data_IF_163482842294
#
_entry.id   IF_163482842294
#
_cell.length_a   1.000
_cell.length_b   1.000
_cell.length_c   1.000
_cell.angle_alpha   90.00
_cell.angle_beta   90.00
_cell.angle_gamma   90.00
#
_symmetry.space_group_name_H-M   'P 1'
#
loop_
_entity.id
_entity.type
_entity.pdbx_description
1 polymer ?
#
# COMPACT_ATOMS: atom_id res chain seq x y z
N UNK A 1 -7.72 -22.87 11.82
CA UNK A 1 -6.65 -23.64 12.08
C UNK A 1 -6.10 -23.73 13.44
N UNK A 2 -5.99 -22.38 13.59
CA UNK A 2 -4.54 -22.52 14.85
C UNK A 2 -5.49 -22.38 15.93
N UNK A 3 -7.12 -22.42 16.29
CA UNK A 3 -7.70 -23.44 17.36
C UNK A 3 -7.74 -25.26 17.51
N UNK A 4 -6.69 -25.60 16.99
CA UNK A 4 -6.62 -27.02 17.09
C UNK A 4 -5.26 -27.14 17.90
N UNK A 5 -5.55 -27.56 18.85
CA UNK A 5 -4.51 -27.05 20.57
C UNK A 5 -3.23 -28.39 20.63
N UNK A 6 -3.63 -29.53 19.66
CA UNK A 6 -2.81 -31.29 20.11
C UNK A 6 -1.89 -30.51 18.66
N UNK A 7 -2.48 -29.85 17.70
CA UNK A 7 -0.93 -29.32 16.54
C UNK A 7 -0.57 -28.24 16.81
N UNK A 8 -1.40 -27.70 17.34
CA UNK A 8 -0.66 -25.75 18.14
C UNK A 8 -0.54 -25.88 19.38
N UNK A 9 0.21 -26.69 20.08
CA UNK A 9 0.23 -26.52 21.43
C UNK A 9 1.06 -25.82 21.99
N UNK A 10 1.22 -24.56 21.05
CA UNK A 10 1.79 -22.99 21.97
C UNK A 10 1.28 -22.46 20.86
N UNK A 11 1.35 -21.07 21.80
CA UNK A 11 1.42 -20.15 20.78
C UNK A 11 1.67 -19.75 19.57
N UNK A 12 0.84 -19.24 18.53
CA UNK A 12 1.33 -19.42 17.29
C UNK A 12 1.54 -17.78 16.71
N UNK A 13 2.75 -17.57 16.52
CA UNK A 13 3.42 -16.43 15.84
C UNK A 13 2.58 -16.33 14.02
N UNK A 14 1.83 -15.47 13.37
CA UNK A 14 1.25 -15.98 12.16
C UNK A 14 1.14 -14.74 11.65
N UNK A 15 0.51 -13.95 10.17
CA UNK A 15 1.07 -12.55 9.34
C UNK A 15 0.02 -13.00 8.90
N UNK A 16 -1.10 -11.67 8.06
CA UNK A 16 -1.63 -11.66 7.17
C UNK A 16 -0.99 -10.87 5.92
N UNK A 17 -0.23 -11.52 4.61
CA UNK A 17 0.34 -11.04 3.68
C UNK A 17 -0.80 -9.82 2.36
N UNK A 18 -2.00 -10.36 2.73
CA UNK A 18 -2.47 -9.59 1.06
C UNK A 18 -2.52 -8.20 1.59
N UNK A 19 -2.84 -7.76 0.75
CA UNK A 19 -3.32 -6.26 -0.36
C UNK A 19 -5.01 -6.10 0.08
N UNK A 20 -5.22 -5.30 0.75
CA UNK A 20 -6.18 -4.12 0.96
C UNK A 20 -6.69 -3.08 0.08
N UNK A 21 -7.41 -3.38 -0.80
CA UNK A 21 -7.37 -1.39 -1.48
C UNK A 21 -8.60 -1.10 -0.95
N UNK A 22 -8.69 0.59 -0.15
CA UNK A 22 -9.57 1.21 0.24
C UNK A 22 -10.17 1.45 -1.11
N UNK A 23 -11.49 2.51 -1.35
CA UNK A 23 -12.36 3.06 -2.01
C UNK A 23 -11.63 4.10 -2.74
N UNK A 24 -11.29 4.22 -4.43
CA UNK A 24 -10.59 5.49 -4.61
C UNK A 24 -10.88 6.53 -3.85
N UNK A 25 -9.92 7.30 -4.09
CA UNK A 25 -10.28 9.38 -3.37
C UNK A 25 -10.77 9.73 -4.47
N UNK A 26 -11.90 9.79 -4.27
CA UNK A 26 -13.11 10.53 -5.42
C UNK A 26 -13.45 11.89 -4.65
N UNK A 27 -13.63 13.21 -5.12
CA UNK A 27 -13.75 14.14 -4.20
C UNK A 27 -15.93 14.45 -4.54
N UNK A 28 -16.65 13.97 -5.44
CA UNK A 28 -17.99 13.65 -5.53
C UNK A 28 -18.89 12.57 -6.17
N UNK A 29 -19.81 12.24 -6.36
CA UNK A 29 -20.54 11.17 -6.81
C UNK A 29 -21.04 11.64 -8.04
N UNK A 30 -21.22 13.54 -9.02
CA UNK A 30 -21.61 13.55 -10.07
C UNK A 30 -20.69 12.99 -11.38
N UNK A 31 -19.53 12.12 -10.76
CA UNK A 31 -18.54 11.84 -11.71
C UNK A 31 -18.35 10.28 -11.85
N UNK A 32 -19.05 9.91 -11.51
CA UNK A 32 -19.85 8.26 -11.64
C UNK A 32 -19.61 7.52 -12.67
N UNK A 33 -20.20 8.43 -13.94
CA UNK A 33 -20.11 7.74 -15.22
C UNK A 33 -19.30 8.49 -15.84
N UNK A 34 -17.86 8.55 -15.04
CA UNK A 34 -16.60 9.19 -15.81
C UNK A 34 -15.37 7.91 -15.29
N UNK A 35 -15.93 7.16 -14.64
CA UNK A 35 -14.86 6.53 -13.93
C UNK A 35 -14.48 5.25 -15.18
N UNK A 36 -13.01 5.03 -15.00
CA UNK A 36 -12.23 4.07 -16.01
C UNK A 36 -13.30 3.08 -15.71
N UNK A 37 -12.85 1.74 -16.66
CA UNK A 37 -13.61 0.79 -16.82
C UNK A 37 -13.29 -0.48 -15.43
N UNK A 38 -14.13 -1.13 -15.27
CA UNK A 38 -13.54 -2.47 -14.45
C UNK A 38 -12.55 -3.42 -15.08
N UNK A 39 -12.96 -3.58 -16.08
CA UNK A 39 -11.56 -4.84 -17.17
C UNK A 39 -9.82 -3.55 -16.65
N UNK A 40 -10.10 -2.09 -17.15
CA UNK A 40 -9.19 -1.32 -16.77
C UNK A 40 -8.43 -1.02 -15.78
N UNK A 41 -9.59 -1.11 -14.62
CA UNK A 41 -8.66 -1.54 -12.98
C UNK A 41 -8.46 -2.75 -12.75
N UNK A 42 -9.21 -3.83 -13.44
CA UNK A 42 -8.76 -5.41 -12.60
C UNK A 42 -7.84 -5.59 -13.35
N UNK A 43 -6.95 -5.00 -14.49
CA UNK A 43 -5.83 -5.57 -15.65
C UNK A 43 -4.67 -4.81 -14.98
N UNK A 44 -4.94 -3.58 -14.31
CA UNK A 44 -3.87 -2.59 -14.09
C UNK A 44 -3.74 -2.49 -12.24
N UNK A 45 -4.15 -3.24 -11.61
CA UNK A 45 -4.31 -3.62 -9.82
C UNK A 45 -2.64 -4.21 -10.39
N UNK A 46 -1.97 -4.61 -9.15
CA UNK A 46 -0.87 -5.04 -9.03
C UNK A 46 -1.28 -6.34 -9.08
N UNK A 47 -0.17 -7.06 -10.05
CA UNK A 47 -0.88 -9.01 -9.97
C UNK A 47 -0.03 -9.54 -8.33
N UNK A 48 0.04 -10.34 -8.04
CA UNK A 48 0.48 -11.20 -7.48
C UNK A 48 1.54 -11.29 -7.25
N UNK A 49 2.59 -10.64 -6.10
CA UNK A 49 4.10 -10.74 -5.86
C UNK A 49 4.66 -10.99 -4.80
N UNK A 50 5.91 -11.19 -4.65
CA UNK A 50 6.38 -11.00 -3.57
C UNK A 50 6.11 -10.26 -2.29
N UNK A 51 6.05 -9.91 -0.92
CA UNK A 51 5.67 -9.44 0.07
C UNK A 51 6.57 -7.85 0.23
N UNK A 52 6.61 -6.74 -0.29
CA UNK A 52 7.41 -5.42 -0.19
C UNK A 52 6.68 -4.11 0.47
N UNK A 53 7.19 -3.68 0.81
CA UNK A 53 7.53 -2.35 1.78
C UNK A 53 7.31 -1.13 0.46
N UNK A 54 6.75 -0.08 1.86
CA UNK A 54 6.66 1.49 0.34
C UNK A 54 8.31 1.90 0.84
N UNK A 55 8.52 2.72 -0.28
CA UNK A 55 9.97 3.29 -0.16
C UNK A 55 9.51 4.39 -0.42
N UNK A 56 8.87 5.32 -1.79
CA UNK A 56 8.99 5.79 -2.35
C UNK A 56 8.03 6.16 -3.14
N UNK A 57 6.62 7.82 -2.99
CA UNK A 57 5.94 8.15 -3.85
C UNK A 57 6.35 9.32 -4.30
N UNK A 58 6.45 9.67 -5.65
CA UNK A 58 7.14 10.35 -6.52
C UNK A 58 5.76 10.93 -7.54
N UNK A 59 5.29 12.02 -7.12
CA UNK A 59 3.96 12.73 -7.08
C UNK A 59 4.14 13.36 -8.61
N UNK A 60 3.38 13.38 -9.14
CA UNK A 60 3.08 14.70 -10.67
C UNK A 60 1.89 15.13 -10.81
N UNK A 61 2.06 16.66 -10.74
CA UNK A 61 1.38 17.43 -10.66
C UNK A 61 0.62 18.16 -11.82
N UNK A 62 -1.03 18.53 -12.44
CA UNK A 62 -1.23 19.13 -13.47
C UNK A 62 -2.14 20.63 -12.67
N UNK A 63 -2.00 21.25 -13.66
CA UNK A 63 -2.82 22.29 -13.99
C UNK A 63 -4.50 21.98 -14.48
N UNK A 64 -6.02 22.16 -13.71
CA UNK A 64 -6.98 21.81 -14.21
C UNK A 64 -7.64 23.36 -14.07
N UNK A 65 -7.63 23.89 -15.43
CA UNK A 65 -8.80 24.85 -15.80
C UNK A 65 -10.14 25.11 -15.34
N UNK A 66 -10.13 25.85 -14.41
CA UNK A 66 -11.93 26.28 -14.23
C UNK A 66 -12.24 27.34 -15.15
N UNK A 67 -13.55 27.47 -15.42
CA UNK A 67 -14.37 27.95 -16.13
C UNK A 67 -14.45 29.65 -16.38
N UNK A 68 -14.00 30.22 -14.79
CA UNK A 68 -14.18 31.61 -14.84
C UNK A 68 -12.35 31.95 -14.26
N UNK A 69 -11.57 30.53 -14.66
CA UNK A 69 -10.39 30.79 -14.45
C UNK A 69 -9.85 31.11 -12.73
N UNK A 70 -10.26 31.83 -12.17
CA UNK A 70 -10.37 31.74 -10.66
C UNK A 70 -10.54 30.37 -9.65
N UNK A 71 -11.64 29.57 -10.76
CA UNK A 71 -11.57 28.06 -10.08
C UNK A 71 -10.64 27.30 -10.44
N UNK A 72 -9.93 27.16 -10.85
CA UNK A 72 -8.55 26.43 -11.75
C UNK A 72 -7.84 26.09 -10.52
N UNK A 73 -7.49 24.71 -10.06
CA UNK A 73 -6.50 23.95 -9.35
C UNK A 73 -5.71 23.52 -9.99
N UNK A 74 -4.18 22.69 -8.70
CA UNK A 74 -3.80 21.86 -9.37
C UNK A 74 -3.84 20.47 -8.34
N UNK A 75 -3.46 19.64 -8.96
CA UNK A 75 -3.91 17.72 -8.87
C UNK A 75 -3.17 17.40 -9.16
N UNK A 76 -3.03 16.07 -8.47
CA UNK A 76 -2.24 14.94 -8.38
C UNK A 76 -2.65 13.87 -9.47
N UNK A 77 -1.96 14.10 -10.52
CA UNK A 77 -2.59 13.49 -11.92
C UNK A 77 -1.87 12.07 -12.21
N UNK A 78 -0.38 11.62 -11.93
CA UNK A 78 -0.24 10.60 -11.91
C UNK A 78 1.17 10.63 -10.93
N UNK A 79 1.85 8.93 -10.78
CA UNK A 79 2.75 9.13 -10.09
C UNK A 79 3.72 7.62 -10.25
N UNK A 80 4.81 7.62 -9.87
CA UNK A 80 5.35 6.51 -9.98
C UNK A 80 5.76 5.91 -7.90
N UNK A 81 5.50 4.97 -7.98
CA UNK A 81 5.49 4.55 -6.71
C UNK A 81 7.14 3.41 -6.66
N UNK A 82 7.87 3.79 -5.57
CA UNK A 82 9.14 2.25 -5.71
C UNK A 82 8.63 1.73 -4.08
N UNK A 83 8.99 0.86 -4.26
CA UNK A 83 8.63 -0.71 -2.67
C UNK A 83 10.39 -0.96 -2.49
N UNK A 84 10.61 -1.84 -1.56
CA UNK A 84 11.70 -2.57 -1.38
C UNK A 84 11.38 -4.00 -1.06
N UNK A 85 12.04 -4.97 -1.59
CA UNK A 85 11.33 -6.12 -0.70
C UNK A 85 11.74 -6.55 0.63
N UNK A 86 10.96 -7.66 1.06
CA UNK A 86 11.38 -8.30 2.61
C UNK A 86 12.86 -8.39 2.72
N UNK A 87 13.28 -8.10 3.96
CA UNK A 87 14.58 -8.47 4.16
C UNK A 87 15.60 -9.73 3.56
N UNK A 88 16.55 -9.13 2.76
CA UNK A 88 17.64 -9.97 2.57
C UNK A 88 17.97 -9.36 1.11
N UNK A 89 17.27 -7.91 0.65
CA UNK A 89 17.51 -7.86 -0.58
C UNK A 89 17.12 -6.32 -0.08
N UNK A 90 17.87 -5.28 -0.86
CA UNK A 90 17.70 -4.06 -0.38
C UNK A 90 17.41 -3.07 -2.45
N UNK A 91 17.11 -4.30 -3.38
CA UNK A 91 16.80 -3.79 -4.22
C UNK A 91 15.86 -3.48 -4.37
N UNK A 92 15.73 -2.15 -5.13
CA UNK A 92 14.34 -1.44 -4.98
C UNK A 92 13.17 -1.08 -6.27
N UNK A 93 12.21 -1.56 -6.21
CA UNK A 93 11.62 -1.99 -7.49
C UNK A 93 10.60 -0.68 -7.71
N UNK A 94 10.60 -0.26 -8.80
CA UNK A 94 9.78 0.84 -9.55
C UNK A 94 8.86 0.97 -10.46
N UNK A 95 7.21 1.47 -9.71
CA UNK A 95 6.72 0.73 -10.98
C UNK A 95 6.49 1.40 -12.11
N UNK A 96 5.46 0.96 -13.19
CA UNK A 96 5.23 1.68 -14.09
C UNK A 96 4.94 3.21 -13.74
N UNK A 97 4.54 3.72 -14.89
CA UNK A 97 4.06 5.07 -14.75
C UNK A 97 2.60 5.00 -14.64
N UNK A 98 1.77 5.81 -13.85
CA UNK A 98 0.33 5.86 -13.14
C UNK A 98 -0.27 7.09 -13.50
N UNK A 99 -1.26 7.03 -14.62
CA UNK A 99 -2.04 8.57 -14.49
C UNK A 99 -1.34 9.39 -15.99
N UNK A 100 -0.74 10.64 -15.71
CA UNK A 100 -0.46 11.45 -16.67
C UNK A 100 0.90 12.43 -15.79
N UNK A 101 1.93 12.22 -16.80
CA UNK A 101 2.92 13.39 -16.60
C UNK A 101 2.54 14.90 -16.12
N UNK A 102 3.57 14.95 -15.22
CA UNK A 102 3.19 16.62 -14.79
C UNK A 102 3.20 17.92 -16.04
N UNK A 103 2.73 18.59 -15.21
CA UNK A 103 2.82 20.31 -15.64
C UNK A 103 3.35 21.02 -15.08
N UNK A 104 3.73 20.39 -13.81
CA UNK A 104 4.51 21.51 -12.50
C UNK A 104 5.14 20.39 -11.61
N UNK A 105 6.11 21.16 -11.27
CA UNK A 105 7.07 20.67 -10.10
C UNK A 105 7.03 19.28 -9.62
N UNK A 106 7.50 18.00 -9.76
CA UNK A 106 7.30 16.81 -9.57
C UNK A 106 7.87 16.82 -7.77
N UNK A 107 7.19 16.13 -6.60
CA UNK A 107 7.10 15.82 -5.56
C UNK A 107 7.71 14.32 -4.60
N UNK A 108 9.11 14.40 -4.41
CA UNK A 108 9.26 12.83 -3.88
C UNK A 108 8.76 13.14 -2.34
N UNK A 109 8.53 11.93 -2.23
CA UNK A 109 7.99 11.21 -0.85
C UNK A 109 8.84 10.61 0.02
N UNK A 110 9.50 10.39 0.52
CA UNK A 110 10.34 8.81 1.03
C UNK A 110 9.84 8.56 2.56
N UNK A 111 9.52 7.23 2.07
CA UNK A 111 8.71 6.56 3.53
C UNK A 111 9.76 5.36 4.16
N UNK A 112 11.08 5.70 4.08
CA UNK A 112 11.97 4.96 4.18
C UNK A 112 12.60 4.61 5.82
N UNK A 113 11.81 3.24 6.41
CA UNK A 113 11.85 2.62 7.58
C UNK A 113 10.14 3.14 8.26
N UNK A 114 9.70 3.81 7.80
CA UNK A 114 8.49 4.38 8.06
C UNK A 114 6.81 3.69 8.03
N UNK A 115 6.01 3.77 8.69
CA UNK A 115 4.78 3.04 8.26
C UNK A 115 4.18 3.61 8.20
N UNK A 116 3.97 4.38 7.26
CA UNK A 116 2.18 4.86 6.86
C UNK A 116 1.01 4.65 7.25
N UNK A 117 0.36 4.81 8.58
CA UNK A 117 -0.74 4.49 9.23
C UNK A 117 -1.92 5.26 8.79
N UNK A 118 -1.70 6.32 8.57
CA UNK A 118 -3.37 6.91 7.95
C UNK A 118 -3.11 7.72 6.60
N UNK A 119 -3.95 8.21 6.01
CA UNK A 119 -3.69 8.78 4.72
C UNK A 119 -4.78 9.65 5.28
N UNK A 120 -4.73 11.05 4.61
CA UNK A 120 -5.82 11.83 4.68
C UNK A 120 -5.89 12.74 3.43
N UNK A 121 -7.17 12.56 2.68
CA UNK A 121 -6.45 13.22 1.20
C UNK A 121 -8.19 14.44 1.10
N UNK A 122 -7.16 15.51 0.70
CA UNK A 122 -8.63 16.73 0.29
C UNK A 122 -8.54 16.73 -1.27
N UNK A 123 -9.51 16.63 -1.95
CA UNK A 123 -10.42 16.83 -2.84
C UNK A 123 -11.11 18.31 -3.56
N UNK A 124 -10.23 18.63 -4.71
CA UNK A 124 -11.18 19.86 -5.19
C UNK A 124 -11.88 19.76 -6.55
N UNK A 125 -12.98 20.59 -7.04
CA UNK A 125 -13.62 20.67 -8.30
C UNK A 125 -13.45 21.76 -8.53
N UNK A 126 -13.60 21.72 -10.34
CA UNK A 126 -14.01 22.47 -11.18
C UNK A 126 -15.20 22.45 -11.98
N UNK A 127 -15.92 23.51 -12.55
CA UNK A 127 -17.48 23.34 -12.19
C UNK A 127 -17.41 24.03 -13.74
N UNK A 128 -17.57 23.71 -14.53
CA UNK A 128 -17.99 24.34 -16.10
C UNK A 128 -19.77 24.16 -16.26
N UNK A 129 -20.35 24.95 -17.23
CA UNK A 129 -21.57 24.61 -17.40
C UNK A 129 -21.46 23.42 -17.95
N UNK A 130 -20.48 22.86 -18.64
CA UNK A 130 -20.63 21.03 -19.59
C UNK A 130 -20.12 20.46 -18.60
N UNK A 131 -19.72 20.55 -17.90
CA UNK A 131 -18.24 19.45 -17.21
C UNK A 131 -17.98 19.66 -15.64
N UNK A 132 -17.62 19.09 -15.16
CA UNK A 132 -17.24 18.98 -13.64
C UNK A 132 -15.76 18.06 -14.11
N UNK A 133 -14.54 18.66 -13.37
CA UNK A 133 -13.17 18.25 -13.00
C UNK A 133 -13.30 17.75 -11.75
N UNK A 134 -12.31 17.32 -11.21
CA UNK A 134 -11.88 16.86 -9.83
C UNK A 134 -10.60 16.36 -9.79
N UNK A 135 -10.26 16.20 -8.80
CA UNK A 135 -8.43 15.56 -8.57
C UNK A 135 -8.07 15.85 -7.27
N UNK A 136 -7.04 14.83 -6.91
CA UNK A 136 -6.41 15.36 -5.17
C UNK A 136 -5.97 16.44 -5.15
N UNK A 137 -5.87 17.33 -4.22
CA UNK A 137 -5.22 18.85 -4.55
C UNK A 137 -3.86 18.63 -2.81
N UNK A 138 -4.18 17.65 -1.96
CA UNK A 138 -3.48 17.49 -0.71
C UNK A 138 -3.39 16.07 -0.01
N UNK A 139 -2.80 15.29 -0.02
CA UNK A 139 -2.55 14.43 0.65
C UNK A 139 -1.24 14.52 2.28
N UNK A 140 -2.22 14.18 3.37
CA UNK A 140 -1.02 13.74 4.38
C UNK A 140 -1.07 12.45 4.84
N UNK A 141 0.27 11.80 5.19
CA UNK A 141 0.37 10.63 5.33
C UNK A 141 1.42 10.91 6.68
N UNK A 142 0.22 10.43 7.84
CA UNK A 142 0.70 9.84 9.20
C UNK A 142 1.41 8.93 8.79
N UNK A 143 2.88 9.04 9.47
CA UNK A 143 4.07 7.88 9.71
C UNK A 143 4.66 7.69 11.09
N UNK A 144 5.25 6.87 11.36
CA UNK A 144 5.77 6.20 12.67
C UNK A 144 6.89 5.43 12.40
N UNK A 145 7.84 5.90 13.19
CA UNK A 145 9.15 5.11 13.18
C UNK A 145 9.25 4.13 14.16
N UNK A 146 9.51 2.97 14.25
CA UNK A 146 8.95 1.90 15.16
C UNK A 146 10.76 2.16 15.75
N UNK A 147 11.82 2.35 15.34
CA UNK A 147 13.19 2.68 15.75
C UNK A 147 12.92 4.14 16.35
N UNK A 148 12.85 4.66 16.47
CA UNK A 148 13.14 6.08 17.40
C UNK A 148 11.87 6.43 18.21
N UNK A 149 11.07 5.57 17.80
CA UNK A 149 9.47 5.92 18.53
C UNK A 149 8.95 7.35 18.30
N UNK A 150 8.83 7.73 17.19
CA UNK A 150 7.93 9.35 16.64
C UNK A 150 7.05 8.81 15.61
N UNK A 151 6.22 10.01 16.05
CA UNK A 151 5.31 10.30 14.91
C UNK A 151 5.93 11.20 13.49
N UNK A 152 5.25 11.14 12.82
CA UNK A 152 5.74 12.75 11.97
C UNK A 152 4.47 12.44 10.73
N UNK A 153 4.61 13.52 10.14
CA UNK A 153 3.71 13.62 8.72
C UNK A 153 4.32 14.16 7.09
N UNK A 154 4.45 13.53 6.57
CA UNK A 154 4.70 14.06 5.13
C UNK A 154 3.56 14.28 4.74
N UNK A 155 3.68 15.53 3.63
CA UNK A 155 2.25 15.71 2.68
C UNK A 155 3.24 15.91 1.48
N UNK A 156 1.88 15.70 0.49
CA UNK A 156 1.98 16.17 -0.63
C UNK A 156 0.91 16.90 -0.93
N UNK A 157 1.03 18.27 -1.63
CA UNK A 157 0.59 19.70 -1.77
C UNK A 157 0.55 19.94 -3.30
N UNK A 158 -0.58 20.33 -3.57
CA UNK A 158 -0.48 21.06 -5.40
C UNK A 158 -0.13 22.00 -5.64
N UNK A 159 -0.04 23.47 -4.43
CA UNK A 159 -0.03 24.32 -4.34
C UNK A 159 -0.87 25.53 -4.60
N UNK A 160 -1.64 24.66 -5.45
CA UNK A 160 -3.52 25.69 -6.02
C UNK A 160 -4.40 25.08 -5.74
N UNK A 161 -5.16 25.15 -4.48
CA UNK A 161 -6.38 24.40 -3.99
C UNK A 161 -7.55 25.64 -3.94
N UNK A 162 -9.05 25.71 -3.88
CA UNK A 162 -9.80 26.45 -3.84
C UNK A 162 -11.08 25.80 -2.98
N UNK A 163 -11.08 25.01 -2.57
CA UNK A 163 -11.45 24.22 -1.63
C UNK A 163 -11.58 22.75 -1.59
N UNK A 164 -12.09 22.57 -0.27
CA UNK A 164 -11.84 21.02 -0.37
C UNK A 164 -13.24 19.92 0.12
N UNK A 165 -13.11 18.80 0.06
CA UNK A 165 -13.60 17.61 0.44
C UNK A 165 -12.87 16.41 0.68
N UNK A 166 -12.84 16.24 2.06
CA UNK A 166 -12.08 15.12 2.77
C UNK A 166 -12.44 13.35 2.43
N UNK A 167 -11.25 12.83 2.29
CA UNK A 167 -11.25 11.92 2.19
C UNK A 167 -10.20 10.87 3.62
N UNK A 168 -10.60 10.13 4.13
CA UNK A 168 -10.19 9.47 5.27
C UNK A 168 -9.67 8.10 4.93
N UNK A 169 -8.58 7.33 5.33
CA UNK A 169 -8.29 5.83 5.60
C UNK A 169 -9.01 5.24 6.74
N UNK A 170 -8.93 5.97 8.08
CA UNK A 170 -9.45 5.36 9.10
C UNK A 170 -11.03 4.92 8.94
N UNK A 171 -11.80 5.54 8.08
CA UNK A 171 -13.31 5.11 7.85
C UNK A 171 -13.32 4.24 7.29
N UNK A 172 -12.03 3.58 6.72
CA UNK A 172 -11.80 1.78 6.00
C UNK A 172 -11.50 1.16 6.78
N UNK A 173 -9.93 1.25 7.19
CA UNK A 173 -9.32 0.85 7.90
C UNK A 173 -9.55 1.46 9.05
N UNK A 174 -10.32 1.05 9.80
CA UNK A 174 -10.21 1.25 11.82
C UNK A 174 -9.05 0.92 12.72
N UNK A 175 -8.69 1.64 13.52
CA UNK A 175 -7.76 0.75 14.39
C UNK A 175 -8.35 -0.63 14.66
N UNK A 176 -7.23 -1.23 15.18
CA UNK A 176 -7.52 -2.43 16.09
C UNK A 176 -8.06 -2.40 17.72
N UNK A 177 -7.99 -0.89 18.15
CA UNK A 177 -8.32 -0.45 19.53
C UNK A 177 -8.08 0.96 19.28
N UNK A 178 -8.93 1.77 20.32
CA UNK A 178 -9.42 3.01 20.52
C UNK A 178 -8.55 3.61 21.77
N UNK A 179 -8.14 2.86 22.50
CA UNK A 179 -7.69 2.60 23.83
C UNK A 179 -6.08 3.24 23.84
N UNK A 180 -5.45 3.15 22.62
CA UNK A 180 -3.94 3.64 22.25
C UNK A 180 -4.03 4.26 21.60
N UNK A 181 -2.91 5.34 21.33
CA UNK A 181 -2.90 5.92 20.48
C UNK A 181 -2.61 5.71 18.78
N UNK A 182 -3.63 6.12 17.74
CA UNK A 182 -3.71 5.38 16.61
C UNK A 182 -2.46 5.04 15.90
N UNK A 183 -1.20 6.09 16.00
CA UNK A 183 0.32 5.30 15.53
C UNK A 183 0.67 4.06 16.22
N UNK A 184 -0.15 3.09 17.29
CA UNK A 184 -0.19 2.50 18.02
C UNK A 184 -1.30 1.49 17.63
N UNK A 185 -2.11 1.72 18.05
CA UNK A 185 -3.35 0.99 17.67
C UNK A 185 -4.02 0.80 15.89
N UNK A 186 -3.06 1.06 15.01
CA UNK A 186 -3.26 0.94 13.88
C UNK A 186 -3.61 -0.72 13.52
N UNK A 187 -4.18 -0.94 12.40
CA UNK A 187 -4.23 -2.20 11.65
C UNK A 187 -3.80 -2.66 10.38
N UNK A 188 -3.20 -1.35 9.81
CA UNK A 188 -3.05 -0.87 8.46
C UNK A 188 -1.96 -0.17 7.96
N UNK A 189 -1.15 -0.66 7.05
CA UNK A 189 0.42 0.06 6.47
C UNK A 189 -0.16 0.54 5.30
N UNK A 190 0.91 1.60 4.90
CA UNK A 190 0.44 1.60 3.11
C UNK A 190 1.39 0.83 2.72
N UNK A 191 1.22 0.34 1.64
CA UNK A 191 2.10 -0.39 0.55
C UNK A 191 2.49 -0.08 -0.24
N UNK A 192 1.08 0.66 -1.20
CA UNK A 192 1.47 0.96 -2.68
C UNK A 192 0.13 2.32 -3.11
N UNK A 193 0.31 2.44 -4.24
CA UNK A 193 -0.45 3.46 -5.04
C UNK A 193 -0.64 3.54 -6.48
N UNK A 194 -1.61 3.49 -7.33
CA UNK A 194 -2.18 3.44 -8.27
C UNK A 194 -2.87 4.68 -8.82
N UNK A 195 -2.75 5.49 -10.46
CA UNK A 195 -3.33 6.68 -10.30
C UNK A 195 -4.36 5.99 -11.60
N UNK A 196 -5.40 6.10 -11.75
CA UNK A 196 -6.39 5.57 -13.16
C UNK A 196 -6.80 7.32 -13.46
N UNK A 197 -6.67 7.16 -14.32
CA UNK A 197 -7.26 7.86 -15.68
C UNK A 197 -8.97 7.91 -15.31
N UNK A 198 -9.29 9.15 -15.38
CA UNK A 198 -10.84 8.96 -15.59
C UNK A 198 -11.46 9.35 -17.07
N UNK A 199 -12.49 8.54 -17.58
CA UNK A 199 -12.61 9.14 -19.15
C UNK A 199 -13.20 10.30 -19.21
N UNK A 200 -13.22 10.97 -20.50
CA UNK A 200 -13.49 12.35 -20.44
C UNK A 200 -12.68 13.34 -19.95
N UNK A 201 -10.98 13.04 -19.58
CA UNK A 201 -10.32 13.49 -19.08
C UNK A 201 -11.06 14.51 -17.89
N UNK A 202 -11.50 13.99 -16.98
CA UNK A 202 -12.32 14.61 -15.74
C UNK A 202 -11.17 14.59 -14.55
N UNK A 203 -10.39 13.81 -14.82
CA UNK A 203 -8.93 14.04 -13.63
C UNK A 203 -8.58 12.53 -13.59
N UNK A 204 -7.65 12.23 -12.59
CA UNK A 204 -7.40 11.18 -12.20
C UNK A 204 -7.98 10.77 -10.64
N UNK A 205 -7.75 9.61 -10.39
CA UNK A 205 -8.12 8.56 -8.90
C UNK A 205 -7.18 7.66 -8.41
N UNK A 206 -6.61 8.46 -7.38
CA UNK A 206 -5.58 7.70 -6.68
C UNK A 206 -5.97 6.31 -5.99
N UNK A 207 -6.10 5.43 -6.04
CA UNK A 207 -6.12 3.85 -5.06
C UNK A 207 -4.83 3.47 -4.05
N UNK A 208 -5.48 3.56 -3.28
CA UNK A 208 -4.50 3.34 -2.47
C UNK A 208 -4.08 1.54 -1.86
N UNK A 209 -3.07 0.74 -1.89
CA UNK A 209 -2.93 -0.86 -1.49
C UNK A 209 -2.66 -0.24 0.03
N UNK A 210 -3.08 -1.46 1.24
CA UNK A 210 -2.71 -1.42 2.02
C UNK A 210 -2.14 -2.94 2.76
N UNK A 211 -1.03 -3.21 3.38
CA UNK A 211 -1.14 -4.42 4.45
C UNK A 211 -0.97 -4.43 5.91
N UNK A 212 -1.16 -5.69 6.51
CA UNK A 212 -1.76 -5.86 7.42
C UNK A 212 -0.42 -5.45 8.63
N UNK A 213 -0.98 -4.67 9.70
CA UNK A 213 -0.21 -4.25 10.65
C UNK A 213 0.70 -5.49 11.40
N UNK A 214 0.36 -7.26 10.84
CA UNK A 214 0.99 -8.29 11.73
C UNK A 214 1.97 -8.29 10.92
N UNK A 215 1.90 -7.94 9.44
CA UNK A 215 3.87 -8.48 9.35
C UNK A 215 4.79 -7.78 9.23
N UNK A 216 5.81 -8.75 9.82
CA UNK A 216 6.96 -8.25 10.33
C UNK A 216 8.28 -8.62 9.26
N UNK A 217 8.78 -7.30 9.17
CA UNK A 217 9.81 -7.03 8.41
C UNK A 217 11.25 -7.42 8.56
N UNK A 218 11.31 -7.85 9.84
CA UNK A 218 12.36 -8.85 10.05
C UNK A 218 12.19 -10.83 9.93
N UNK A 219 11.00 -10.61 9.62
CA UNK A 219 11.10 -12.42 9.58
C UNK A 219 11.38 -13.01 10.76
N UNK A 220 11.00 -12.43 12.55
CA UNK A 220 11.77 -13.04 13.29
C UNK A 220 10.80 -14.60 13.64
N UNK A 221 11.90 -15.19 14.44
CA UNK A 221 11.76 -16.37 14.72
C UNK A 221 11.84 -16.62 15.72
N UNK A 222 10.69 -17.08 16.77
CA UNK A 222 10.37 -16.55 17.96
C UNK A 222 11.13 -18.22 18.57
N UNK A 223 11.36 -18.06 20.35
CA UNK A 223 12.30 -19.18 20.53
C UNK A 223 11.36 -19.90 21.23
N UNK A 224 10.27 -19.40 21.79
CA UNK A 224 8.91 -20.14 22.70
C UNK A 224 7.65 -20.38 22.02
N UNK A 225 7.49 -19.63 20.79
CA UNK A 225 5.78 -19.52 20.22
C UNK A 225 6.47 -20.34 18.59
N UNK A 226 5.04 -20.99 18.34
CA UNK A 226 5.19 -21.68 16.20
C UNK A 226 5.23 -20.27 15.86
N UNK A 227 6.69 -20.16 15.13
CA UNK A 227 6.15 -19.42 13.88
C UNK A 227 5.86 -19.86 12.32
N UNK A 228 4.62 -18.95 12.14
CA UNK A 228 4.33 -19.69 10.49
C UNK A 228 4.50 -18.43 9.86
N UNK A 229 5.65 -18.70 9.00
CA UNK A 229 6.06 -17.37 8.18
C UNK A 229 5.70 -18.04 6.63
N UNK A 230 5.11 -16.75 5.67
CA UNK A 230 4.60 -17.07 5.12
C UNK A 230 5.54 -16.71 3.71
N UNK A 231 5.57 -17.83 2.66
CA UNK A 231 6.73 -17.90 1.19
C UNK A 231 6.75 -16.66 0.61
N UNK A 232 5.76 -15.94 0.53
CA UNK A 232 5.87 -14.65 -0.29
C UNK A 232 6.38 -13.91 0.63
N UNK A 233 7.10 -13.61 2.04
CA UNK A 233 7.98 -12.92 2.52
C UNK A 233 9.11 -13.08 1.83
N UNK A 234 9.86 -14.18 1.03
CA UNK A 234 10.84 -14.10 0.45
C UNK A 234 11.42 -12.78 -0.21
N UNK A 235 12.24 -12.81 -0.09
CA UNK A 235 13.18 -11.79 -0.80
C UNK A 235 13.86 -11.75 -2.83
N UNK A 236 13.63 -13.04 -2.97
CA UNK A 236 13.90 -13.69 -4.61
C UNK A 236 13.16 -14.82 -4.40
N UNK A 237 12.65 -15.43 -5.55
CA UNK A 237 12.43 -16.58 -6.25
C UNK A 237 13.30 -17.35 -7.00
N UNK A 238 12.89 -18.41 -7.40
CA UNK A 238 13.72 -19.28 -8.15
C UNK A 238 13.40 -19.57 -9.62
N UNK A 239 14.28 -19.83 -10.66
CA UNK A 239 13.34 -20.65 -11.76
C UNK A 239 12.45 -21.29 -11.59
N UNK A 240 11.30 -21.37 -12.65
CA UNK A 240 10.21 -22.36 -12.49
C UNK A 240 9.43 -21.79 -11.05
N UNK A 241 9.07 -20.91 -10.59
CA UNK A 241 8.83 -20.67 -9.49
C UNK A 241 7.76 -18.40 -9.51
N UNK A 242 6.78 -18.98 -9.38
CA UNK A 242 5.80 -18.06 -9.46
C UNK A 242 4.96 -17.36 -8.42
N UNK A 243 4.71 -16.52 -8.09
CA UNK A 243 3.57 -16.03 -7.02
C UNK A 243 1.83 -15.91 -7.62
N UNK A 244 1.13 -16.92 -7.38
CA UNK A 244 -0.16 -16.75 -7.41
C UNK A 244 -1.19 -16.06 -6.31
N UNK A 245 -2.55 -15.61 -6.87
CA UNK A 245 -3.89 -15.64 -5.75
C UNK A 245 -3.98 -17.03 -4.89
N UNK A 246 -3.98 -16.45 -4.16
CA UNK A 246 -3.96 -17.10 -2.75
C UNK A 246 -5.71 -17.76 -2.88
N UNK A 247 -5.94 -19.07 -2.54
CA UNK A 247 -7.29 -19.82 -1.85
C UNK A 247 -7.54 -19.34 -1.11
N UNK A 248 -8.09 -17.60 -0.76
CA UNK A 248 -8.74 -16.96 0.56
C UNK A 248 -8.63 -17.07 2.14
N UNK A 249 -8.07 -18.68 1.79
CA UNK A 249 -8.52 -19.70 3.45
C UNK A 249 -6.77 -18.92 3.98
N UNK A 250 -5.79 -18.80 2.87
CA UNK A 250 -4.23 -18.80 3.09
C UNK A 250 -3.96 -17.28 4.14
N UNK A 251 -4.69 -16.20 4.15
CA UNK A 251 -4.47 -15.20 4.54
C UNK A 251 -3.41 -13.75 3.60
N UNK A 252 -3.49 -14.57 2.53
CA UNK A 252 -2.46 -14.05 1.60
C UNK A 252 -1.74 -14.89 0.36
N UNK A 253 -1.29 -14.29 -0.69
CA UNK A 253 -0.59 -15.54 -1.63
C UNK A 253 0.10 -16.19 -1.75
N UNK A 254 0.32 -17.18 -2.61
CA UNK A 254 0.82 -18.44 -2.64
C UNK A 254 2.38 -18.86 -3.67
N UNK A 255 3.09 -19.29 -3.28
CA UNK A 255 4.16 -19.56 -4.24
C UNK A 255 3.60 -21.10 -5.19
N UNK A 256 3.78 -21.12 -6.58
CA UNK A 256 3.22 -21.93 -7.39
C UNK A 256 4.75 -22.56 -7.95
N UNK A 257 5.58 -23.55 -8.26
CA UNK A 257 6.68 -24.26 -8.83
C UNK A 257 6.16 -24.77 -9.94
N UNK A 258 6.71 -24.95 -10.88
CA UNK A 258 6.07 -25.57 -11.91
C UNK A 258 7.27 -26.47 -12.74
N UNK A 259 8.07 -26.39 -11.92
CA UNK A 259 9.46 -27.29 -12.24
C UNK A 259 10.15 -27.39 -11.24
N UNK A 260 10.88 -28.97 -10.57
CA UNK A 260 11.56 -29.38 -9.25
C UNK A 260 12.37 -28.49 -8.99
N UNK A 261 13.04 -27.75 -7.93
CA UNK A 261 13.60 -27.19 -7.27
C UNK A 261 13.59 -26.25 -5.86
N UNK A 262 14.54 -25.52 -5.84
CA UNK A 262 14.43 -24.51 -4.90
C UNK A 262 13.10 -23.64 -5.19
N UNK A 263 12.20 -22.99 -4.77
CA UNK A 263 10.76 -22.33 -4.95
C UNK A 263 11.57 -21.19 -4.37
N UNK A 264 12.22 -20.52 -3.22
CA UNK A 264 12.09 -18.98 -2.98
C UNK A 264 13.75 -19.23 -1.85
N UNK A 265 14.35 -18.00 -1.97
CA UNK A 265 14.77 -18.04 -0.73
C UNK A 265 14.45 -16.46 0.17
N UNK A 266 14.03 -17.04 1.18
CA UNK A 266 14.26 -16.30 2.49
C UNK A 266 14.92 -16.05 3.60
N UNK A 267 14.89 -14.92 3.93
CA UNK A 267 16.06 -14.50 5.21
C UNK A 267 15.22 -14.18 6.39
N UNK A 268 15.57 -14.61 7.56
CA UNK A 268 14.63 -14.94 8.70
C UNK A 268 15.78 -14.51 9.57
N UNK A 269 15.47 -13.65 11.00
CA UNK A 269 16.50 -13.36 12.01
C UNK A 269 15.54 -14.36 13.41
N UNK A 270 16.73 -15.22 13.96
CA UNK A 270 16.19 -15.61 14.91
C UNK A 270 16.32 -14.92 16.49
N UNK A 271 15.48 -15.10 17.18
CA UNK A 271 15.29 -14.44 18.35
C UNK A 271 17.02 -15.25 18.92
N UNK A 272 17.48 -14.38 19.84
CA UNK A 272 18.36 -14.31 20.27
C UNK A 272 19.52 -15.49 21.27
N UNK A 273 18.52 -16.51 20.88
CA UNK A 273 18.94 -17.99 21.76
C UNK A 273 19.49 -18.93 20.36
N UNK A 274 20.34 -18.46 19.89
CA UNK A 274 21.35 -19.31 18.95
C UNK A 274 21.34 -20.60 19.56
N UNK A 275 21.22 -21.35 20.47
CA UNK A 275 21.13 -22.51 20.69
C UNK A 275 19.70 -23.21 21.10
N UNK A 276 18.85 -22.28 20.31
CA UNK A 276 17.07 -23.35 20.15
C UNK A 276 17.31 -24.09 19.10
N UNK A 277 16.73 -25.13 19.29
CA UNK A 277 16.55 -26.35 17.86
C UNK A 277 14.98 -26.15 17.46
N UNK A 278 15.24 -26.06 16.29
CA UNK A 278 13.98 -25.81 15.57
C UNK A 278 13.33 -27.26 14.53
N UNK A 279 12.26 -27.48 14.90
CA UNK A 279 11.87 -28.05 13.78
C UNK A 279 10.84 -27.71 12.61
N UNK A 280 10.83 -27.87 11.61
CA UNK A 280 10.54 -27.06 10.31
C UNK A 280 9.41 -28.12 10.13
N UNK A 281 8.37 -27.28 9.54
CA UNK A 281 7.00 -28.05 8.79
C UNK A 281 6.93 -26.95 8.01
N UNK A 282 5.95 -27.39 6.63
CA UNK A 282 5.52 -26.86 5.36
C UNK A 282 4.09 -27.27 5.34
#
# INVERSE_FOLDING_TARGET
PLYDVRLYPKEVKTELTRDVLTDPIVGVNNLRGYGTTFSNIENYIRKPHLFDYLHRIQFHTRFQPGYYGNDSFNYWSGNYVSTRPSIGSNDIITSPFYGNKSSEPVQNLEFNGEKVYRAVANTNLAVWPSAVYSGVTKVEFSQYNDQTDEASTQTYDSKRNVGAVSWDSIDQLPPETTDEPLEKGYSHQLNYVMCFLMQGSRGTIPVLTWTHKSVDFFNMIDSKKITQLPLVKAYKLQSGASVVAGPRFTGGDIIQCTENGSAATIYVTPDVSYSQKYRARI
#
